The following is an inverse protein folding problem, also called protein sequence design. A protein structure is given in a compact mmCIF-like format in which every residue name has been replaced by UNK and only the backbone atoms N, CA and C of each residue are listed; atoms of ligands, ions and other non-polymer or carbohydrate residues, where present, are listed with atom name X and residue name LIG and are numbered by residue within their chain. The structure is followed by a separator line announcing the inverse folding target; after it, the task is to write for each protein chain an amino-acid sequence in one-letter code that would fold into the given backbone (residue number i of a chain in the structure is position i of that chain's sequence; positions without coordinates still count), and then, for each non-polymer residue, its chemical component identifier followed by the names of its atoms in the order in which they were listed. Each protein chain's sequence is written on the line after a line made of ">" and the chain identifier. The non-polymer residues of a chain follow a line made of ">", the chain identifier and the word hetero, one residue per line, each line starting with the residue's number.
data_IF_242071916213
#
_entry.id   IF_242071916213
#
_cell.length_a   1.000
_cell.length_b   1.000
_cell.length_c   1.000
_cell.angle_alpha   90.00
_cell.angle_beta   90.00
_cell.angle_gamma   90.00
#
_symmetry.space_group_name_H-M   'P 1'
#
loop_
_entity.id
_entity.type
_entity.pdbx_description
1 polymer ?
#
# COMPACT_ATOMS: atom_id res chain seq x y z
N UNK A 1 3.96 -19.44 -1.31
CA UNK A 1 4.33 -18.33 -1.25
C UNK A 1 4.74 -17.74 -3.00
N UNK A 2 4.56 -16.37 -2.77
CA UNK A 2 5.14 -15.58 -4.13
C UNK A 2 5.62 -14.57 -3.28
N UNK A 3 7.33 -14.51 -3.88
CA UNK A 3 8.60 -13.66 -3.39
C UNK A 3 9.22 -12.71 -3.77
N UNK A 4 8.85 -11.40 -4.07
CA UNK A 4 9.93 -10.64 -5.00
C UNK A 4 9.53 -10.37 -6.18
N UNK A 5 8.14 -10.80 -6.78
CA UNK A 5 7.78 -10.56 -7.67
C UNK A 5 7.54 -9.46 -8.40
N UNK A 6 7.51 -9.05 -9.46
CA UNK A 6 6.94 -7.67 -10.59
C UNK A 6 5.78 -8.13 -11.19
N UNK A 7 4.55 -7.60 -10.99
CA UNK A 7 3.73 -8.20 -11.55
C UNK A 7 2.81 -6.68 -12.55
N UNK A 8 2.61 -6.62 -13.59
CA UNK A 8 1.82 -5.39 -14.41
C UNK A 8 1.19 -6.48 -15.14
N UNK A 9 0.19 -4.50 -15.25
CA UNK A 9 -0.48 -4.46 -16.78
C UNK A 9 -1.26 -6.14 -16.98
N UNK A 10 -2.28 -6.42 -15.87
CA UNK A 10 -2.96 -7.73 -15.94
C UNK A 10 -4.36 -7.52 -15.49
N UNK A 11 -5.53 -8.62 -15.61
CA UNK A 11 -6.63 -8.09 -15.10
C UNK A 11 -6.43 -8.02 -13.58
N UNK A 12 -6.95 -9.04 -12.94
CA UNK A 12 -6.54 -9.17 -11.37
C UNK A 12 -4.79 -9.49 -11.23
N UNK A 13 -4.26 -9.05 -9.72
CA UNK A 13 -2.86 -9.32 -10.05
C UNK A 13 -2.54 -10.43 -9.22
N UNK A 14 -3.10 -10.68 -7.92
CA UNK A 14 -2.94 -11.74 -6.85
C UNK A 14 -4.60 -11.97 -6.60
N UNK A 15 -4.59 -13.47 -7.10
CA UNK A 15 -6.01 -14.06 -6.42
C UNK A 15 -6.34 -14.89 -5.35
N UNK A 16 -6.45 -14.54 -4.32
CA UNK A 16 -6.46 -16.24 -3.07
C UNK A 16 -7.75 -16.06 -3.11
N UNK A 17 -8.42 -17.61 -3.56
CA UNK A 17 -9.36 -18.43 -2.82
C UNK A 17 -9.55 -18.85 -1.48
N UNK A 18 -11.00 -19.21 -1.20
CA UNK A 18 -10.61 -19.55 0.45
C UNK A 18 -10.62 -20.57 0.98
N UNK A 19 -10.35 -21.84 0.04
CA UNK A 19 -10.10 -22.85 0.34
C UNK A 19 -8.99 -23.13 0.53
N UNK A 20 -7.62 -22.30 0.03
CA UNK A 20 -6.05 -22.20 0.38
C UNK A 20 -5.97 -21.40 1.87
N UNK A 21 -5.22 -22.41 3.21
CA UNK A 21 -5.14 -21.39 3.78
C UNK A 21 -4.30 -21.34 4.35
N UNK A 22 -2.95 -21.19 3.70
CA UNK A 22 -1.47 -20.97 3.66
C UNK A 22 -0.95 -20.05 2.70
N UNK A 23 -1.42 -18.59 2.69
CA UNK A 23 -0.58 -18.10 1.44
C UNK A 23 0.34 -16.99 1.98
N UNK A 24 1.21 -16.59 1.69
CA UNK A 24 1.90 -15.41 1.61
C UNK A 24 2.17 -15.15 0.34
N UNK A 25 2.22 -13.55 0.13
CA UNK A 25 2.56 -12.99 -1.02
C UNK A 25 2.96 -11.75 -0.29
N UNK A 26 4.80 -11.76 -0.83
CA UNK A 26 6.15 -10.86 0.42
C UNK A 26 6.93 -9.87 -0.86
N UNK A 27 6.91 -8.40 -0.72
CA UNK A 27 7.88 -8.39 -1.28
C UNK A 27 7.73 -7.75 -2.17
N UNK A 28 6.72 -7.89 -3.13
CA UNK A 28 6.40 -8.00 -4.49
C UNK A 28 5.96 -6.52 -4.70
N UNK A 29 6.45 -6.03 -6.56
CA UNK A 29 5.85 -4.60 -6.70
C UNK A 29 4.74 -5.01 -7.62
N UNK A 30 3.91 -4.44 -7.41
CA UNK A 30 1.99 -4.58 -8.48
C UNK A 30 1.34 -3.62 -8.65
N UNK A 31 0.89 -3.20 -10.22
CA UNK A 31 0.68 -2.28 -10.65
C UNK A 31 0.27 -2.07 -11.91
N UNK A 32 -0.68 -1.14 -11.81
CA UNK A 32 -1.45 -1.06 -13.62
C UNK A 32 -2.36 -2.28 -13.56
N UNK A 33 -2.76 -2.64 -12.23
CA UNK A 33 -3.54 -3.92 -12.49
C UNK A 33 -5.15 -3.79 -12.65
N UNK A 34 -5.49 -3.88 -13.76
CA UNK A 34 -7.12 -4.10 -14.22
C UNK A 34 -7.56 -3.05 -15.54
N UNK A 35 -8.83 -3.22 -15.38
CA UNK A 35 -9.15 -2.37 -16.82
C UNK A 35 -10.31 -1.16 -16.68
N UNK A 36 -10.85 -0.90 -16.96
CA UNK A 36 -11.90 0.49 -16.87
C UNK A 36 -13.27 -0.58 -17.80
N UNK A 37 -14.42 -1.11 -16.98
CA UNK A 37 -15.59 -1.61 -17.62
C UNK A 37 -16.64 -0.65 -17.68
N UNK A 38 -17.21 -0.93 -18.00
CA UNK A 38 -19.04 -0.07 -18.45
C UNK A 38 -19.48 0.71 -17.19
N UNK A 39 -19.48 -0.04 -16.02
CA UNK A 39 -19.57 0.37 -14.81
C UNK A 39 -19.01 1.04 -14.12
N UNK A 40 -17.13 0.25 -13.97
CA UNK A 40 -16.39 1.09 -13.21
C UNK A 40 -15.09 0.07 -13.57
N UNK A 41 -14.17 0.55 -12.53
CA UNK A 41 -13.09 0.06 -12.62
C UNK A 41 -12.78 -0.95 -12.02
N UNK A 42 -12.45 -2.12 -12.72
CA UNK A 42 -11.96 -3.37 -12.23
C UNK A 42 -10.08 -4.29 -12.34
N UNK A 43 -10.38 -5.32 -11.58
CA UNK A 43 -9.27 -5.75 -11.19
C UNK A 43 -8.45 -5.16 -10.11
N UNK A 44 -7.52 -5.41 -9.53
CA UNK A 44 -7.36 -5.35 -8.00
C UNK A 44 -6.02 -5.99 -7.57
N UNK A 45 -4.66 -5.09 -6.98
CA UNK A 45 -3.30 -5.68 -6.79
C UNK A 45 -3.28 -6.53 -6.45
N UNK A 46 -4.52 -7.22 -4.80
CA UNK A 46 -4.63 -8.31 -4.20
C UNK A 46 -6.11 -8.24 -3.79
N UNK A 47 -6.90 -9.41 -5.04
CA UNK A 47 -7.99 -10.08 -4.21
C UNK A 47 -7.80 -11.15 -3.28
N UNK A 48 -8.51 -11.25 -2.00
CA UNK A 48 -7.71 -11.88 -0.95
C UNK A 48 -9.23 -12.66 0.09
N UNK A 49 -9.15 -13.89 -0.05
CA UNK A 49 -10.45 -14.57 0.80
C UNK A 49 -9.58 -15.61 1.49
N UNK A 50 -10.41 -16.05 2.85
CA UNK A 50 -9.40 -16.93 3.39
C UNK A 50 -10.44 -17.61 4.12
N UNK A 51 -11.41 -19.40 4.10
CA UNK A 51 -12.36 -19.45 5.70
C UNK A 51 -11.65 -19.84 6.52
N UNK A 52 -10.24 -20.28 6.71
CA UNK A 52 -9.31 -20.41 7.69
C UNK A 52 -8.16 -19.97 8.25
N UNK A 53 -6.81 -19.30 7.13
CA UNK A 53 -6.44 -18.57 7.36
C UNK A 53 -4.80 -19.65 7.80
N UNK A 54 -3.63 -19.06 8.23
CA UNK A 54 -3.38 -17.21 7.75
C UNK A 54 -3.49 -17.20 6.07
N UNK A 55 -3.80 -15.77 6.00
CA UNK A 55 -3.00 -15.55 4.36
C UNK A 55 -2.53 -14.09 4.74
N UNK A 56 -1.31 -13.66 4.18
CA UNK A 56 0.03 -12.80 4.47
C UNK A 56 0.18 -12.20 3.15
N UNK A 57 -0.02 -10.84 3.56
CA UNK A 57 0.15 -9.75 2.23
C UNK A 57 1.30 -8.91 3.34
N UNK A 58 2.24 -8.79 2.78
CA UNK A 58 3.50 -8.58 3.40
C UNK A 58 4.80 -7.51 2.77
N UNK A 59 5.05 -6.23 2.96
CA UNK A 59 6.29 -5.28 2.92
C UNK A 59 5.69 -5.10 0.85
N UNK A 60 4.71 -5.79 0.31
CA UNK A 60 4.88 -5.31 -1.05
C UNK A 60 4.92 -4.03 -1.28
N UNK A 61 4.70 -3.39 -2.55
CA UNK A 61 4.82 -2.14 -3.31
C UNK A 61 2.95 -2.53 -4.13
N UNK A 62 1.93 -1.40 -3.91
CA UNK A 62 1.47 -1.68 -4.65
C UNK A 62 0.30 -0.12 -5.30
N UNK A 63 0.60 0.27 -6.56
CA UNK A 63 0.24 1.59 -6.87
C UNK A 63 -0.29 1.38 -8.36
N UNK A 64 -1.28 2.17 -8.56
CA UNK A 64 -1.74 2.80 -9.70
C UNK A 64 -2.67 1.59 -10.36
N UNK A 65 -3.69 1.19 -9.38
CA UNK A 65 -4.84 -0.08 -9.78
C UNK A 65 -6.35 0.45 -10.56
N UNK A 66 -6.76 -0.06 -11.25
CA UNK A 66 -8.25 0.53 -11.87
C UNK A 66 -8.91 0.40 -10.64
N UNK A 67 -9.05 -0.47 -9.95
CA UNK A 67 -9.30 -1.08 -8.83
C UNK A 67 -8.66 -0.90 -7.15
N UNK A 68 -9.04 -1.55 -5.97
CA UNK A 68 -8.01 -1.28 -5.03
C UNK A 68 -6.68 -1.74 -4.83
N UNK A 69 -6.22 -1.29 -3.99
CA UNK A 69 -4.63 -2.12 -3.74
C UNK A 69 -5.14 -3.39 -3.22
N UNK A 70 -5.42 -3.52 -2.26
CA UNK A 70 -6.10 -4.30 -1.23
C UNK A 70 -7.55 -4.65 -1.79
N UNK A 71 -7.85 -5.78 -1.93
CA UNK A 71 -9.58 -6.18 -2.07
C UNK A 71 -9.91 -7.03 -1.40
N UNK A 72 -9.67 -6.74 0.41
CA UNK A 72 -10.28 -8.34 0.90
C UNK A 72 -11.62 -8.05 1.07
N UNK A 73 -12.57 -9.08 0.28
CA UNK A 73 -13.82 -9.12 0.09
C UNK A 73 -14.33 -10.36 -0.20
N UNK A 74 -15.65 -10.55 -0.01
CA UNK A 74 -16.20 -11.94 -0.08
C UNK A 74 -17.60 -11.04 -0.21
N UNK A 75 -18.84 -12.25 -1.49
CA UNK A 75 -19.66 -12.06 -1.89
C UNK A 75 -20.45 -12.73 -1.27
N UNK A 76 -21.82 -12.66 -0.65
CA UNK A 76 -22.72 -14.18 0.21
C UNK A 76 -22.56 -15.39 -0.62
N UNK A 77 -22.41 -16.22 0.27
CA UNK A 77 -22.22 -17.55 0.01
C UNK A 77 -20.73 -17.91 -1.20
N UNK A 78 -19.76 -16.93 -1.30
CA UNK A 78 -18.29 -17.48 -2.12
C UNK A 78 -17.50 -17.47 -0.73
N UNK A 79 -17.68 -17.81 0.39
CA UNK A 79 -16.90 -17.98 1.25
C UNK A 79 -16.46 -16.76 2.45
N UNK A 80 -15.61 -17.00 3.39
CA UNK A 80 -15.12 -16.14 4.35
C UNK A 80 -14.09 -15.23 4.44
N UNK A 81 -14.15 -14.60 5.09
CA UNK A 81 -12.54 -13.05 5.36
C UNK A 81 -12.19 -13.32 6.85
N UNK A 82 -11.31 -14.78 6.67
CA UNK A 82 -10.82 -15.28 8.39
C UNK A 82 -9.39 -15.46 8.37
N UNK A 83 -8.59 -14.49 9.35
CA UNK A 83 -7.45 -14.57 9.20
C UNK A 83 -6.38 -14.14 8.59
N UNK A 84 -6.34 -12.86 8.06
CA UNK A 84 -5.92 -12.59 7.02
C UNK A 84 -5.17 -11.26 7.80
N UNK A 85 -3.76 -11.05 6.84
CA UNK A 85 -3.08 -9.97 7.38
C UNK A 85 -2.23 -9.41 6.42
N UNK A 86 -2.33 -8.02 6.52
CA UNK A 86 -2.10 -7.17 5.44
C UNK A 86 -0.83 -5.94 5.92
N UNK A 87 0.27 -6.36 6.12
CA UNK A 87 1.20 -6.17 7.03
C UNK A 87 2.61 -5.15 6.34
N UNK A 88 2.96 -3.90 6.35
CA UNK A 88 4.07 -3.41 6.45
C UNK A 88 3.88 -2.74 4.88
N UNK A 89 2.66 -3.29 4.29
CA UNK A 89 2.45 -3.10 2.92
C UNK A 89 3.02 -1.12 2.37
N UNK A 90 3.41 -1.21 1.39
CA UNK A 90 3.18 0.08 0.50
C UNK A 90 1.67 0.62 -0.65
N UNK A 91 1.00 1.31 -0.18
CA UNK A 91 -0.07 1.08 -1.67
C UNK A 91 -0.37 2.81 -1.62
N UNK A 92 -0.10 3.10 -2.79
CA UNK A 92 -0.71 4.74 -3.48
C UNK A 92 -1.27 4.37 -4.38
N UNK A 93 -2.28 5.39 -4.74
CA UNK A 93 -3.18 5.52 -5.77
C UNK A 93 -3.89 4.58 -6.31
N UNK A 94 -3.74 4.00 -5.47
CA UNK A 94 -5.07 2.76 -6.52
C UNK A 94 -6.58 3.53 -6.48
N UNK A 95 -7.06 3.07 -7.65
CA UNK A 95 -8.70 3.24 -8.00
C UNK A 95 -8.48 4.25 -8.93
N UNK A 96 -7.33 5.04 -9.09
CA UNK A 96 -7.21 6.16 -9.66
C UNK A 96 -7.23 6.31 -11.11
N UNK A 97 -6.64 5.19 -11.76
CA UNK A 97 -6.91 4.51 -13.22
C UNK A 97 -8.03 4.52 -13.61
N UNK A 98 -9.14 4.56 -13.03
CA UNK A 98 -10.24 4.07 -13.08
C UNK A 98 -11.39 5.72 -12.95
N UNK A 99 -12.16 6.31 -14.29
CA UNK A 99 -12.40 7.40 -14.45
C UNK A 99 -13.47 7.66 -13.81
N UNK A 100 -14.07 7.18 -13.25
CA UNK A 100 -15.65 7.56 -11.99
C UNK A 100 -15.65 6.45 -11.22
N UNK A 101 -15.05 5.61 -10.56
CA UNK A 101 -15.15 4.83 -9.60
C UNK A 101 -13.48 4.51 -8.85
N UNK A 102 -13.51 5.75 -7.98
CA UNK A 102 -12.22 5.77 -7.29
C UNK A 102 -12.23 4.81 -6.15
N UNK A 103 -11.65 3.51 -6.13
CA UNK A 103 -11.18 2.61 -4.94
C UNK A 103 -10.11 3.06 -3.85
N UNK A 104 -10.74 2.10 -2.86
CA UNK A 104 -9.70 2.54 -1.83
C UNK A 104 -7.79 2.10 -2.33
N UNK A 105 -7.03 2.17 -1.57
CA UNK A 105 -6.06 1.97 -1.77
C UNK A 105 -5.83 0.41 -0.27
N UNK A 106 -6.67 0.41 0.65
CA UNK A 106 -6.68 -1.06 1.01
C UNK A 106 -8.10 -1.08 2.21
N UNK A 107 -8.54 -2.19 1.04
CA UNK A 107 -10.10 -2.41 2.07
C UNK A 107 -9.77 -3.98 2.95
N UNK A 108 -10.07 -3.93 3.78
CA UNK A 108 -10.32 -5.21 4.80
C UNK A 108 -10.96 -5.55 5.23
N UNK A 109 -11.11 -6.35 5.50
CA UNK A 109 -12.78 -7.07 6.05
C UNK A 109 -14.18 -6.68 5.35
N UNK A 110 -14.20 -6.64 4.11
CA UNK A 110 -15.11 -5.53 3.03
C UNK A 110 -16.39 -7.17 3.05
N UNK A 111 -17.33 -6.73 2.49
CA UNK A 111 -18.60 -7.56 1.71
C UNK A 111 -19.60 -7.99 2.51
N UNK A 112 -19.61 -9.15 2.25
CA UNK A 112 -21.13 -9.45 2.76
C UNK A 112 -21.04 -10.92 3.54
N UNK A 113 -19.93 -11.49 3.72
CA UNK A 113 -20.12 -12.68 4.93
C UNK A 113 -19.12 -12.06 6.07
N UNK A 114 -19.80 -11.89 7.56
CA UNK A 114 -18.33 -11.45 8.22
C UNK A 114 -17.23 -11.88 8.43
N UNK A 115 -16.28 -10.60 8.67
CA UNK A 115 -15.02 -11.32 8.44
C UNK A 115 -14.40 -10.98 9.92
N UNK A 116 -13.54 -11.81 10.22
CA UNK A 116 -12.81 -12.21 11.82
C UNK A 116 -11.30 -12.38 12.09
N UNK A 117 -10.67 -11.98 13.16
CA UNK A 117 -9.17 -12.22 12.91
C UNK A 117 -8.68 -11.45 11.99
N UNK A 118 -8.95 -10.31 11.52
CA UNK A 118 -8.53 -9.01 10.53
C UNK A 118 -6.84 -8.28 11.14
N UNK A 119 -6.24 -8.21 10.37
CA UNK A 119 -4.93 -7.71 10.91
C UNK A 119 -4.45 -6.87 9.85
N UNK A 120 -4.32 -5.31 9.96
CA UNK A 120 -3.94 -3.95 9.34
C UNK A 120 -2.81 -3.03 9.82
N UNK A 121 -1.93 -3.45 9.59
CA UNK A 121 -0.63 -2.98 10.81
C UNK A 121 0.38 -2.18 9.80
N UNK A 122 0.98 -1.25 10.26
CA UNK A 122 2.36 -1.01 9.85
C UNK A 122 2.31 -0.45 8.11
N UNK A 123 1.42 -0.47 7.25
CA UNK A 123 1.28 -0.22 6.24
C UNK A 123 1.24 1.32 5.57
N UNK A 124 2.11 1.90 4.97
CA UNK A 124 2.37 3.22 4.27
C UNK A 124 1.40 3.53 3.18
N UNK A 125 0.60 4.24 3.21
CA UNK A 125 0.02 4.87 2.16
C UNK A 125 -0.38 6.25 1.63
N UNK A 126 -0.54 6.48 0.77
CA UNK A 126 -0.64 7.98 -0.30
C UNK A 126 -1.79 7.77 -1.14
N UNK A 127 -2.27 9.17 -1.11
CA UNK A 127 -3.04 9.79 -1.99
C UNK A 127 -2.56 11.66 -2.20
N UNK A 128 -1.95 11.77 -3.44
CA UNK A 128 -1.74 13.37 -3.58
C UNK A 128 -3.07 14.32 -2.85
N UNK A 129 -2.71 15.15 -2.59
CA UNK A 129 -4.04 16.30 -2.55
C UNK A 129 -4.90 16.65 -3.20
N UNK A 130 -5.90 16.32 -2.86
CA UNK A 130 -7.47 16.54 -4.26
C UNK A 130 -7.75 14.92 -4.69
N UNK A 131 -7.10 14.02 -4.65
CA UNK A 131 -6.99 12.82 -5.05
C UNK A 131 -7.43 12.00 -4.03
N UNK A 132 -8.51 10.62 -4.71
CA UNK A 132 -8.73 9.27 -3.91
C UNK A 132 -9.71 9.18 -3.33
N UNK A 133 -10.58 8.15 -2.61
CA UNK A 133 -11.32 7.81 -2.04
C UNK A 133 -10.82 7.22 -0.61
N UNK A 134 -11.62 6.54 0.00
CA UNK A 134 -11.17 6.39 1.22
C UNK A 134 -9.46 5.53 1.36
N UNK A 135 -8.87 6.04 2.36
CA UNK A 135 -7.45 5.57 2.13
C UNK A 135 -7.43 4.01 2.32
N UNK A 136 -7.65 3.58 3.94
CA UNK A 136 -7.41 2.42 4.87
C UNK A 136 -9.11 2.61 4.88
N UNK A 137 -9.94 1.14 4.32
CA UNK A 137 -11.02 1.14 4.53
C UNK A 137 -11.05 -0.14 5.70
N UNK A 138 -11.93 -0.41 6.64
CA UNK A 138 -11.85 -1.24 7.44
C UNK A 138 -13.20 -2.13 7.78
N UNK A 139 -13.80 -2.82 6.95
CA UNK A 139 -14.95 -3.33 7.40
C UNK A 139 -15.69 -2.86 5.89
N UNK A 140 -16.97 -3.23 6.60
CA UNK A 140 -18.16 -3.33 5.27
C UNK A 140 -18.36 -1.88 5.38
N UNK A 141 -19.53 -1.07 4.85
CA UNK A 141 -20.76 -0.14 4.85
C UNK A 141 -21.73 -0.45 5.08
N UNK A 142 -22.15 -1.54 5.11
CA UNK A 142 -23.60 -2.21 4.77
C UNK A 142 -24.10 -2.41 6.22
N UNK A 143 -23.53 -2.24 7.52
CA UNK A 143 -24.18 -2.56 8.40
C UNK A 143 -23.63 -3.77 8.82
N UNK A 144 -23.42 -4.91 8.45
CA UNK A 144 -22.81 -6.49 8.45
C UNK A 144 -22.01 -6.20 9.43
N UNK A 145 -22.48 -7.28 10.74
CA UNK A 145 -21.37 -7.02 11.70
C UNK A 145 -20.38 -8.10 12.03
N UNK A 146 -19.00 -7.67 11.58
CA UNK A 146 -17.93 -8.27 11.71
C UNK A 146 -17.21 -8.47 13.32
N UNK A 147 -16.32 -9.91 13.32
CA UNK A 147 -15.70 -10.63 14.60
C UNK A 147 -14.71 -9.48 15.26
N UNK A 148 -13.45 -9.75 15.23
CA UNK A 148 -12.32 -9.05 15.41
C UNK A 148 -11.72 -8.41 14.64
N UNK A 149 -11.12 -7.51 14.77
CA UNK A 149 -10.18 -6.80 13.85
C UNK A 149 -8.78 -6.30 14.58
N UNK A 150 -7.86 -5.86 14.27
CA UNK A 150 -6.79 -5.26 14.84
C UNK A 150 -5.92 -4.27 13.41
N UNK A 151 -6.12 -2.41 13.90
CA UNK A 151 -5.52 -1.85 13.02
C UNK A 151 -4.70 -0.69 13.94
N UNK A 152 -3.13 -0.96 13.50
CA UNK A 152 -2.38 -0.75 14.16
C UNK A 152 -1.00 -0.15 13.54
N UNK A 153 -0.75 1.48 13.92
CA UNK A 153 0.94 1.71 13.74
C UNK A 153 0.99 1.83 11.84
N UNK A 154 -0.36 2.09 11.24
CA UNK A 154 -1.00 2.87 9.98
C UNK A 154 -0.18 3.97 9.79
N UNK A 155 0.90 4.61 8.45
CA UNK A 155 0.65 6.07 7.94
C UNK A 155 0.29 6.05 7.00
N UNK A 156 -1.02 6.70 7.08
CA UNK A 156 -2.00 6.88 5.98
C UNK A 156 -2.18 8.28 5.99
N UNK A 157 -1.70 8.98 4.41
CA UNK A 157 -2.03 10.24 3.71
C UNK A 157 -2.90 10.36 2.95
N UNK A 158 -3.63 11.13 2.86
CA UNK A 158 -4.57 12.25 1.97
C UNK A 158 -5.42 10.89 2.27
N UNK A 159 -6.43 11.00 0.74
CA UNK A 159 -7.29 10.33 0.49
C UNK A 159 -9.10 11.12 0.95
N UNK A 160 -10.26 10.98 0.35
CA UNK A 160 -11.16 11.69 0.73
C UNK A 160 -11.73 10.95 2.42
N UNK A 161 -11.39 10.35 2.65
CA UNK A 161 -11.30 9.54 4.14
C UNK A 161 -9.92 8.75 4.28
N UNK A 162 -8.45 9.16 5.31
CA UNK A 162 -7.85 8.58 5.61
C UNK A 162 -7.90 7.58 6.27
N UNK A 163 -9.18 7.18 7.40
CA UNK A 163 -9.57 5.78 7.98
C UNK A 163 -10.82 5.41 8.11
N UNK A 164 -11.50 4.63 7.58
CA UNK A 164 -12.89 4.25 7.70
C UNK A 164 -12.83 3.28 8.40
N UNK A 165 -13.88 2.77 9.61
CA UNK A 165 -13.98 1.71 10.52
C UNK A 165 -15.71 1.75 10.75
N UNK A 166 -16.45 0.28 9.97
CA UNK A 166 -17.33 -0.27 9.96
C UNK A 166 -17.40 -1.62 10.92
N UNK A 167 -18.38 -1.59 11.11
CA UNK A 167 -19.23 -3.03 11.77
C UNK A 167 -18.59 -4.06 12.51
N UNK A 168 -17.57 -3.63 13.81
CA UNK A 168 -16.65 -4.60 14.67
C UNK A 168 -17.63 -5.02 15.88
N UNK A 169 -17.20 -6.20 15.90
CA UNK A 169 -17.51 -6.68 17.48
C UNK A 169 -16.63 -6.13 18.65
N UNK A 170 -15.33 -6.60 17.69
CA UNK A 170 -14.26 -6.32 18.78
C UNK A 170 -12.76 -5.14 17.90
N UNK A 171 -13.24 -4.20 17.91
CA UNK A 171 -11.65 -3.62 17.08
C UNK A 171 -10.81 -2.95 17.91
N UNK A 172 -9.86 -3.19 17.37
CA UNK A 172 -8.32 -2.00 18.18
C UNK A 172 -7.88 -1.61 17.10
N UNK A 173 -8.17 0.15 17.94
CA UNK A 173 -7.46 0.88 16.60
C UNK A 173 -7.03 2.09 17.48
N UNK A 174 -5.53 1.52 17.43
CA UNK A 174 -4.41 2.37 17.68
C UNK A 174 -3.13 2.65 16.75
N UNK A 175 -2.26 3.52 17.34
CA UNK A 175 -0.68 3.76 17.39
C UNK A 175 -1.04 4.33 15.32
N UNK A 176 -1.90 4.57 14.85
CA UNK A 176 -1.90 5.11 13.58
C UNK A 176 -1.78 6.52 13.22
N UNK A 177 -1.00 6.52 12.11
CA UNK A 177 -0.60 8.35 11.63
C UNK A 177 -1.10 8.45 10.76
N UNK A 178 -2.63 9.67 10.70
CA UNK A 178 -3.43 9.54 9.52
C UNK A 178 -3.11 11.04 9.20
N UNK A 179 -3.04 11.48 7.94
CA UNK A 179 -2.67 12.78 7.77
C UNK A 179 -3.15 12.87 6.29
N UNK A 180 -4.11 14.49 6.51
CA UNK A 180 -4.74 14.76 5.54
C UNK A 180 -6.36 15.27 5.62
N UNK A 181 -6.97 15.75 4.62
CA UNK A 181 -8.04 16.37 5.07
C UNK A 181 -9.43 15.22 5.27
N UNK A 182 -8.82 14.33 5.06
CA UNK A 182 -10.24 13.27 4.73
C UNK A 182 -10.25 13.01 6.45
N UNK A 183 -10.10 13.22 7.25
CA UNK A 183 -11.08 12.63 8.72
C UNK A 183 -10.78 11.21 8.73
N UNK A 184 -11.67 10.58 9.92
CA UNK A 184 -12.14 9.45 10.36
C UNK A 184 -13.40 9.50 10.08
N UNK A 185 -13.90 8.18 9.45
CA UNK A 185 -15.64 7.96 9.51
C UNK A 185 -15.45 6.65 10.29
N UNK A 186 -16.15 6.80 11.64
CA UNK A 186 -16.48 5.54 12.41
C UNK A 186 -17.81 5.72 12.16
N UNK A 187 -18.58 3.94 11.85
CA UNK A 187 -19.63 3.46 12.18
C UNK A 187 -20.02 1.85 12.98
N UNK A 188 -19.23 2.64 14.01
CA UNK A 188 -19.55 1.45 15.26
C UNK A 188 -19.41 2.54 16.96
N UNK A 189 -20.24 1.75 17.45
CA UNK A 189 -19.53 2.21 18.99
C UNK A 189 -18.25 1.50 19.53
N UNK A 190 -17.49 2.71 18.51
CA UNK A 190 -16.23 1.99 19.18
C UNK A 190 -15.73 2.87 20.55
N UNK A 191 -15.07 1.94 21.24
CA UNK A 191 -14.43 2.68 22.55
C UNK A 191 -12.94 2.87 21.71
N UNK A 192 -12.62 3.45 20.57
CA UNK A 192 -11.33 4.07 20.16
C UNK A 192 -11.22 5.09 19.89
N UNK A 193 -10.00 5.81 20.00
CA UNK A 193 -10.06 7.21 19.78
C UNK A 193 -8.38 6.99 18.47
N UNK A 194 -9.15 6.90 17.01
CA UNK A 194 -8.45 7.59 16.72
C UNK A 194 -8.17 8.95 15.99
N UNK A 195 -6.94 9.67 16.20
CA UNK A 195 -6.47 10.95 16.15
C UNK A 195 -5.91 11.21 14.56
N UNK A 196 -7.03 12.01 13.71
CA UNK A 196 -6.15 13.06 12.96
C UNK A 196 -5.37 14.10 13.04
N UNK A 197 -4.52 14.36 12.44
CA UNK A 197 -3.60 15.32 12.49
C UNK A 197 -3.69 15.91 11.07
N UNK A 198 -3.43 17.04 10.98
CA UNK A 198 -3.00 18.05 9.32
C UNK A 198 -1.88 17.50 8.86
N UNK A 199 -1.30 17.50 7.81
CA UNK A 199 -0.41 16.96 7.04
C UNK A 199 0.52 18.11 7.37
N UNK A 200 2.09 17.88 8.07
CA UNK A 200 3.04 18.53 8.12
C UNK A 200 3.36 19.07 7.01
N UNK A 201 3.34 20.62 7.41
CA UNK A 201 3.80 21.75 6.09
C UNK A 201 5.46 21.30 6.60
N UNK A 202 6.39 20.83 6.58
CA UNK A 202 7.59 21.13 6.89
C UNK A 202 8.24 19.40 7.77
N UNK A 203 8.96 19.03 7.02
CA UNK A 203 10.58 17.98 7.02
C UNK A 203 9.89 16.92 6.28
N UNK A 204 10.50 15.70 6.77
CA UNK A 204 10.44 14.51 5.80
C UNK A 204 10.38 13.14 6.79
N UNK A 205 9.62 12.43 6.66
CA UNK A 205 9.53 11.37 7.29
C UNK A 205 9.71 9.92 6.19
N UNK A 206 10.54 9.41 6.70
CA UNK A 206 11.78 8.34 6.05
C UNK A 206 11.52 6.84 6.64
N UNK A 207 10.92 6.10 5.55
CA UNK A 207 10.95 4.45 6.17
C UNK A 207 11.91 3.63 5.86
N UNK A 208 12.75 2.90 6.20
CA UNK A 208 13.59 1.99 4.96
C UNK A 208 12.97 0.74 5.68
N UNK A 209 12.09 -0.05 4.85
CA UNK A 209 11.64 -1.19 5.26
C UNK A 209 12.62 -2.38 4.24
N UNK A 210 13.27 -3.34 5.05
CA UNK A 210 14.70 -4.72 4.46
C UNK A 210 13.52 -5.63 4.53
N UNK A 211 14.11 -6.46 3.34
CA UNK A 211 13.65 -7.34 2.70
C UNK A 211 13.91 -8.56 3.72
N UNK A 212 13.25 -9.73 4.39
CA UNK A 212 12.92 -10.59 5.49
C UNK A 212 13.77 -11.95 4.56
N UNK A 213 13.29 -11.71 3.17
CA UNK A 213 14.14 -12.92 2.07
C UNK A 213 15.01 -13.15 0.92
N UNK A 214 15.57 -11.22 1.10
CA UNK A 214 16.82 -11.01 0.43
C UNK A 214 17.86 -10.14 1.11
N UNK A 215 18.45 -10.40 1.53
CA UNK A 215 19.54 -9.20 2.46
C UNK A 215 20.21 -8.29 1.37
N UNK A 216 20.21 -7.63 1.94
CA UNK A 216 20.85 -5.97 0.83
C UNK A 216 19.50 -5.55 -0.47
N UNK A 217 18.26 -6.04 0.06
CA UNK A 217 16.95 -5.50 -0.50
C UNK A 217 16.18 -4.79 0.70
N UNK A 218 15.57 -3.54 0.01
CA UNK A 218 14.79 -2.68 1.25
C UNK A 218 13.64 -1.99 0.23
N UNK A 219 12.62 -1.64 1.06
CA UNK A 219 11.61 -0.84 0.13
C UNK A 219 11.79 0.65 1.03
N UNK A 220 12.08 1.61 0.54
CA UNK A 220 12.40 3.44 0.88
C UNK A 220 11.02 4.06 0.41
N UNK A 221 10.56 4.08 1.93
CA UNK A 221 9.47 5.20 1.32
C UNK A 221 9.62 6.42 2.08
N UNK A 222 9.72 7.91 1.16
CA UNK A 222 9.87 9.13 1.92
C UNK A 222 8.55 9.67 1.62
N UNK A 223 8.04 10.09 2.54
CA UNK A 223 7.08 11.30 2.52
C UNK A 223 7.78 12.85 3.23
N UNK A 224 7.63 13.69 1.71
CA UNK A 224 8.28 15.01 1.91
C UNK A 224 7.83 16.21 1.84
N UNK A 225 7.43 16.58 3.05
CA UNK A 225 6.84 17.45 3.22
C UNK A 225 7.00 19.12 3.09
N UNK A 226 8.28 19.14 3.30
CA UNK A 226 8.96 20.28 2.95
C UNK A 226 9.44 20.40 1.42
N UNK A 227 8.78 19.82 0.75
CA UNK A 227 9.26 19.24 -0.77
C UNK A 227 10.59 19.47 -1.01
N UNK A 228 11.40 19.33 -0.74
CA UNK A 228 12.69 19.15 -0.85
C UNK A 228 13.44 18.22 -2.19
N UNK A 229 14.39 19.15 -2.77
CA UNK A 229 14.43 18.24 -3.58
C UNK A 229 15.48 16.79 -4.17
N UNK A 230 15.84 16.92 -2.62
CA UNK A 230 16.31 15.39 -2.02
C UNK A 230 15.96 15.19 -0.72
N UNK A 231 16.56 14.11 -0.62
CA UNK A 231 15.71 13.50 1.06
C UNK A 231 17.52 11.96 1.27
N UNK A 232 17.99 12.65 2.99
CA UNK A 232 18.37 11.67 3.24
C UNK A 232 18.06 10.43 3.77
N UNK A 233 18.75 8.97 3.35
CA UNK A 233 17.98 7.99 3.69
C UNK A 233 19.12 7.07 4.16
N UNK A 234 19.24 6.77 5.42
CA UNK A 234 20.14 5.38 6.41
C UNK A 234 19.67 4.20 6.21
N UNK A 235 20.81 3.69 5.52
CA UNK A 235 20.16 2.55 4.89
C UNK A 235 21.57 1.69 5.53
N UNK A 236 22.13 1.68 7.12
CA UNK A 236 23.13 1.17 7.25
C UNK A 236 22.86 -0.10 7.52
N UNK A 237 21.34 -0.78 7.90
CA UNK A 237 20.90 -1.86 8.84
C UNK A 237 20.54 -2.84 7.20
N UNK A 238 20.76 -1.98 6.32
CA UNK A 238 20.79 -3.07 4.81
C UNK A 238 21.87 -3.15 4.00
N UNK A 239 22.78 -2.52 4.12
CA UNK A 239 24.11 -2.39 3.37
C UNK A 239 25.02 -2.39 4.62
N UNK A 240 26.40 -3.33 4.08
CA UNK A 240 27.52 -3.31 4.93
C UNK A 240 28.50 -2.03 3.99
N UNK A 241 29.37 -0.91 4.38
CA UNK A 241 30.19 -0.57 3.69
C UNK A 241 31.00 -1.30 3.01
N UNK A 242 31.36 -0.87 1.41
CA UNK A 242 31.59 -1.53 0.41
C UNK A 242 31.06 -2.34 0.24
N UNK A 243 30.02 -2.95 0.00
CA UNK A 243 28.68 -3.29 -0.91
C UNK A 243 28.37 -2.37 -2.12
N UNK A 244 28.38 -2.76 -3.16
CA UNK A 244 27.87 -2.53 -4.41
C UNK A 244 26.12 -2.41 -4.15
N UNK A 245 25.87 -0.96 -4.59
CA UNK A 245 24.20 -1.23 -4.88
C UNK A 245 23.43 -0.19 -5.62
N UNK A 246 22.55 -0.88 -6.20
CA UNK A 246 21.79 0.68 -6.94
C UNK A 246 20.37 1.13 -6.22
N UNK A 247 19.52 1.62 -6.01
CA UNK A 247 18.17 1.95 -5.83
C UNK A 247 17.27 2.71 -7.02
N UNK A 248 16.28 2.35 -7.30
CA UNK A 248 15.60 2.96 -8.73
C UNK A 248 14.13 3.79 -7.88
N UNK A 249 13.43 4.40 -8.66
CA UNK A 249 11.85 4.70 -7.97
C UNK A 249 11.05 3.80 -8.41
N UNK A 250 10.20 3.49 -7.99
CA UNK A 250 9.43 2.05 -8.07
C UNK A 250 8.63 2.46 -9.55
N UNK A 251 8.09 4.10 -9.60
CA UNK A 251 7.44 4.22 -10.92
C UNK A 251 8.66 4.24 -12.44
N UNK A 252 9.67 4.30 -12.55
CA UNK A 252 10.66 3.81 -13.09
C UNK A 252 11.34 2.78 -13.00
N UNK A 253 10.70 1.71 -12.27
CA UNK A 253 11.63 0.26 -12.24
C UNK A 253 12.73 -0.15 -13.20
N UNK A 254 12.45 0.53 -14.44
CA UNK A 254 13.12 -0.22 -15.08
C UNK A 254 13.91 0.08 -15.60
N UNK A 255 14.13 1.79 -15.85
CA UNK A 255 14.78 2.71 -15.93
C UNK A 255 16.67 2.74 -15.24
N UNK A 256 17.12 3.81 -15.74
CA UNK A 256 18.03 4.33 -15.30
C UNK A 256 17.99 4.24 -13.52
N UNK A 257 18.84 3.44 -12.76
CA UNK A 257 19.52 3.86 -10.90
C UNK A 257 19.37 5.72 -10.82
N UNK A 258 18.44 5.67 -10.06
CA UNK A 258 18.34 6.84 -9.36
C UNK A 258 19.81 7.61 -8.40
N UNK A 259 19.76 6.22 -7.83
CA UNK A 259 21.34 6.44 -6.69
C UNK A 259 22.25 4.72 -7.12
N UNK A 260 23.12 5.07 -7.08
CA UNK A 260 24.03 3.26 -6.97
C UNK A 260 25.75 3.73 -6.59
N UNK A 261 26.21 2.91 -6.37
CA UNK A 261 27.50 2.90 -6.52
C UNK A 261 28.20 1.22 -5.43
N UNK A 262 29.22 1.66 -4.55
CA UNK A 262 29.56 1.44 -3.37
C UNK A 262 29.45 2.29 -2.17
N UNK A 263 28.95 1.50 -1.10
CA UNK A 263 28.25 1.88 -0.06
C UNK A 263 29.32 2.32 1.30
N UNK A 264 29.87 3.65 1.72
CA UNK A 264 30.63 3.95 1.96
C UNK A 264 30.44 4.20 3.93
N UNK A 265 29.23 4.27 3.94
CA UNK A 265 28.95 4.52 5.34
C UNK A 265 27.69 5.58 5.01
N UNK A 266 26.97 5.44 6.41
CA UNK A 266 25.81 6.98 6.35
C UNK A 266 24.94 6.97 5.69
N UNK A 267 23.98 8.17 5.28
CA UNK A 267 23.59 8.24 4.53
C UNK A 267 23.17 8.40 3.40
N UNK A 268 22.45 7.38 2.06
CA UNK A 268 22.09 7.83 1.03
C UNK A 268 21.46 8.95 0.80
N UNK A 269 21.85 9.92 -0.28
CA UNK A 269 20.77 10.74 -0.99
C UNK A 269 20.17 10.58 -2.10
N UNK A 270 18.79 10.26 -1.96
CA UNK A 270 17.81 10.23 -3.19
C UNK A 270 17.32 11.62 -3.53
N UNK A 271 16.99 11.33 -5.00
CA UNK A 271 16.30 12.54 -5.67
C UNK A 271 14.93 12.62 -5.53
N UNK A 272 13.93 13.82 -4.69
CA UNK A 272 12.54 14.12 -4.76
C UNK A 272 12.16 14.44 -6.29
N UNK A 273 12.74 14.12 -7.03
CA UNK A 273 12.11 14.75 -8.34
C UNK A 273 10.93 13.60 -8.61
N UNK A 274 9.61 14.77 -9.48
CA UNK A 274 8.60 13.95 -10.07
C UNK A 274 8.96 12.73 -10.76
N UNK A 275 8.80 12.18 -10.90
CA UNK A 275 8.50 10.92 -12.10
C UNK A 275 7.03 9.98 -12.47
N UNK A 276 7.52 10.64 -14.09
CA UNK A 276 5.58 10.49 -14.79
C UNK A 276 5.30 9.00 -14.48
N UNK A 277 4.14 8.59 -13.71
CA UNK A 277 4.07 7.09 -13.31
C UNK A 277 3.77 6.36 -14.83
N UNK A 278 4.46 4.70 -14.37
CA UNK A 278 3.70 3.80 -15.74
C UNK A 278 2.29 3.80 -16.26
N UNK A 279 3.12 4.40 -17.77
CA UNK A 279 1.17 3.96 -18.30
C UNK A 279 1.05 2.48 -18.54
N UNK A 280 -0.43 2.47 -17.83
CA UNK A 280 -0.69 1.38 -18.84
C UNK A 280 -0.83 0.64 -19.76
N UNK A 281 -0.15 -0.65 -20.03
CA UNK A 281 -0.21 -1.08 -21.72
C UNK A 281 -1.17 -0.99 -22.26
N UNK A 282 -1.24 -0.45 -24.09
CA UNK A 282 -2.36 -0.02 -24.66
C UNK A 282 -2.52 1.44 -24.43
N UNK A 283 -2.19 2.09 -23.03
CA UNK A 283 -2.92 3.79 -23.11
C UNK A 283 -1.46 4.44 -23.62
N UNK A 284 -1.79 5.87 -24.06
CA UNK A 284 -0.66 6.64 -24.57
C UNK A 284 -0.03 7.21 -23.58
N UNK A 285 -0.92 7.51 -21.92
CA UNK A 285 -0.02 8.00 -20.83
C UNK A 285 -0.82 7.65 -19.54
N UNK A 286 -0.28 7.83 -18.44
CA UNK A 286 -0.71 7.04 -17.15
C UNK A 286 -1.87 8.23 -16.96
N UNK A 287 -3.61 7.76 -16.41
CA UNK A 287 -3.66 8.83 -15.81
C UNK A 287 -4.00 9.02 -14.64
N UNK A 288 -2.99 8.10 -13.72
CA UNK A 288 -2.56 8.53 -12.50
C UNK A 288 -2.46 9.64 -12.14
N UNK A 289 -2.02 10.50 -10.94
CA UNK A 289 -1.26 11.60 -10.64
C UNK A 289 0.16 11.36 -10.20
N UNK A 290 0.94 12.19 -10.49
CA UNK A 290 2.36 12.30 -10.01
C UNK A 290 2.36 12.50 -8.77
N UNK A 291 3.38 11.59 -8.07
CA UNK A 291 3.24 11.54 -6.20
C UNK A 291 4.57 12.46 -6.13
N UNK A 292 5.69 12.51 -6.53
CA UNK A 292 6.65 14.06 -6.56
C UNK A 292 6.41 15.22 -6.71
N UNK A 293 6.83 15.98 -5.94
CA UNK A 293 8.05 15.57 -4.60
C UNK A 293 7.54 15.34 -3.54
N UNK A 294 6.56 15.06 -3.42
CA UNK A 294 5.61 15.24 -1.77
C UNK A 294 5.40 13.64 -1.50
N UNK A 295 6.20 12.62 -1.99
CA UNK A 295 5.97 11.37 -2.11
C UNK A 295 6.61 10.70 -3.14
N UNK A 296 7.95 9.94 -2.80
CA UNK A 296 8.40 8.45 -3.92
C UNK A 296 8.46 7.37 -2.53
N UNK A 297 8.35 6.67 -3.28
CA UNK A 297 8.68 4.99 -2.77
C UNK A 297 10.05 4.28 -3.85
N UNK A 298 11.11 4.02 -3.21
CA UNK A 298 12.15 3.14 -4.14
C UNK A 298 12.90 1.75 -3.58
N UNK A 299 12.94 0.93 -4.67
CA UNK A 299 13.25 -0.08 -4.33
C UNK A 299 15.22 -0.37 -4.41
N UNK A 300 15.98 -0.13 -3.07
CA UNK A 300 17.05 -0.22 -3.28
C UNK A 300 17.64 -2.10 -3.13
N UNK A 301 18.46 -2.32 -3.75
CA UNK A 301 19.13 -3.54 -3.90
C UNK A 301 20.65 -3.20 -4.13
N UNK A 302 21.44 -4.84 -3.00
CA UNK A 302 22.65 -4.70 -3.57
C UNK A 302 22.80 -5.69 -4.65
N UNK A 303 23.63 -4.77 -6.09
CA UNK A 303 24.09 -5.55 -7.07
C UNK A 303 25.53 -6.39 -6.87
N UNK A 304 25.95 -7.17 -8.07
CA UNK A 304 26.79 -8.03 -8.14
C UNK A 304 28.36 -7.17 -8.08
N UNK A 305 29.32 -7.24 -7.91
CA UNK A 305 30.62 -7.02 -8.18
C UNK A 305 30.94 -6.67 -9.46
#
# INVERSE_FOLDING_TARGET
>A
KFVNLIVHDGGPGFFVSTTYPDVEIYGSIVYNIGYQGPDRGHGHAMYIKSDVGPVLVRDNIMFNQFGFGVHEYTDAGSGQLRNIRVEGNVVFNSGLLSNNSPSANILAGGGQAPADGITVTDNMTYYPPGYGAKNIQVGPVSGLSNGSMTVRNNYAVGGSTSLYVGHWRHAVVDGNTLLGGGGIDTRTDLHATARVAPTPSTGTTVLVRRNAYEPGRANIIVYNWSGLATAAVDVSKVLHVGERYAVWNVQDLFGTPVAGGTYDGGSIILPMTAVPPPPPIGMASSPAPVTGPLFNVFLLARTPR
#
